data_IF_701222587073
#
_entry.id   IF_701222587073
#
_cell.length_a   1.000
_cell.length_b   1.000
_cell.length_c   1.000
_cell.angle_alpha   90.00
_cell.angle_beta   90.00
_cell.angle_gamma   90.00
#
_symmetry.space_group_name_H-M   'P 1'
#
loop_
_entity.id
_entity.type
_entity.pdbx_description
1 polymer ?
#
# COMPACT_ATOMS: atom_id res chain seq x y z
N UNK A 1 -8.53 19.25 5.61
CA UNK A 1 -8.21 17.97 6.21
C UNK A 1 -6.79 17.20 6.05
N UNK A 2 -5.93 17.04 7.05
CA UNK A 2 -4.89 16.44 6.52
C UNK A 2 -4.69 15.09 5.64
N UNK A 3 -3.65 15.04 5.00
CA UNK A 3 -3.54 14.19 4.46
C UNK A 3 -2.44 14.17 3.29
N UNK A 4 -1.68 12.43 3.65
CA UNK A 4 -0.24 12.62 3.18
C UNK A 4 -0.40 12.04 1.57
N UNK A 5 0.34 13.04 0.50
CA UNK A 5 -0.23 12.19 -0.90
C UNK A 5 0.61 10.64 -0.81
N UNK A 6 0.27 10.46 -1.79
CA UNK A 6 1.03 8.98 -2.66
C UNK A 6 1.69 9.08 -3.16
N UNK A 7 3.21 8.51 -2.71
CA UNK A 7 4.55 8.89 -3.26
C UNK A 7 4.67 7.91 -4.95
N UNK A 8 5.78 8.44 -5.29
CA UNK A 8 5.97 8.28 -7.00
C UNK A 8 7.51 7.44 -6.93
N UNK A 9 7.22 6.75 -7.18
CA UNK A 9 8.52 5.63 -6.70
C UNK A 9 8.72 4.35 -8.23
N UNK A 10 9.91 4.73 -8.65
CA UNK A 10 10.45 4.23 -10.05
C UNK A 10 11.19 2.59 -9.67
N UNK A 11 10.70 1.48 -10.77
CA UNK A 11 11.34 0.10 -10.87
C UNK A 11 12.64 0.69 -11.34
N UNK A 12 13.95 0.76 -10.42
CA UNK A 12 15.19 0.65 -10.59
C UNK A 12 15.78 -0.47 -10.77
N UNK A 13 16.19 -1.01 -11.91
CA UNK A 13 16.99 -2.61 -12.68
C UNK A 13 18.11 -2.04 -11.80
N UNK A 14 18.62 -2.74 -11.20
CA UNK A 14 20.07 -3.00 -10.41
C UNK A 14 20.89 -3.90 -10.80
N UNK A 15 22.38 -4.32 -10.49
CA UNK A 15 22.84 -5.11 -10.34
C UNK A 15 22.82 -6.46 -9.48
N UNK A 16 22.21 -5.57 -8.27
CA UNK A 16 21.51 -6.42 -7.06
C UNK A 16 20.43 -7.11 -6.93
N UNK A 17 19.49 -7.11 -8.04
CA UNK A 17 18.35 -7.64 -8.40
C UNK A 17 18.48 -8.33 -9.62
N UNK A 18 19.50 -7.93 -10.49
CA UNK A 18 19.87 -9.12 -11.02
C UNK A 18 20.70 -9.95 -10.96
N UNK A 19 21.79 -10.32 -9.68
CA UNK A 19 22.19 -11.04 -9.40
C UNK A 19 21.31 -12.36 -8.56
N UNK A 20 20.42 -11.14 -7.72
CA UNK A 20 19.60 -12.05 -7.06
C UNK A 20 18.33 -12.99 -7.74
N UNK A 21 18.13 -12.51 -8.96
CA UNK A 21 17.41 -13.61 -10.12
C UNK A 21 18.39 -14.86 -10.40
N UNK A 22 19.67 -14.54 -10.59
CA UNK A 22 20.84 -15.31 -11.15
C UNK A 22 20.99 -16.65 -9.94
N UNK A 23 21.25 -16.20 -8.64
CA UNK A 23 20.55 -16.93 -7.56
C UNK A 23 19.60 -17.94 -7.50
N UNK A 24 18.41 -17.23 -8.36
CA UNK A 24 17.35 -17.83 -7.83
C UNK A 24 16.78 -19.24 -9.00
N UNK A 25 17.60 -18.52 -10.01
CA UNK A 25 17.90 -19.39 -10.76
C UNK A 25 18.74 -20.71 -10.75
N UNK A 26 19.95 -20.12 -10.04
CA UNK A 26 20.84 -21.14 -9.89
C UNK A 26 20.10 -22.39 -8.61
N UNK A 27 19.57 -21.91 -7.82
CA UNK A 27 18.77 -22.30 -6.86
C UNK A 27 17.55 -23.71 -7.43
N UNK A 28 17.05 -23.19 -8.55
CA UNK A 28 15.63 -23.93 -9.05
C UNK A 28 16.05 -25.19 -9.46
N UNK A 29 17.69 -25.03 -10.10
CA UNK A 29 18.24 -26.41 -10.65
C UNK A 29 19.17 -26.74 -10.11
N UNK A 30 19.80 -26.59 -8.90
CA UNK A 30 19.88 -27.46 -7.74
C UNK A 30 19.03 -28.05 -7.22
N UNK A 31 17.77 -27.66 -7.17
CA UNK A 31 16.76 -28.18 -6.59
C UNK A 31 16.24 -29.82 -7.37
N UNK A 32 16.54 -29.33 -8.15
CA UNK A 32 15.97 -30.77 -9.29
C UNK A 32 17.05 -30.64 -10.38
N UNK A 33 18.30 -31.72 -9.56
CA UNK A 33 19.58 -31.85 -10.52
C UNK A 33 19.37 -33.00 -11.37
N UNK A 34 18.38 -33.64 -11.53
CA UNK A 34 18.26 -34.74 -12.66
C UNK A 34 17.49 -33.94 -13.24
N UNK A 35 17.06 -32.73 -13.46
CA UNK A 35 16.31 -31.76 -14.38
C UNK A 35 16.94 -30.83 -14.63
N UNK A 36 18.43 -30.67 -14.39
CA UNK A 36 18.56 -29.18 -14.17
C UNK A 36 18.83 -28.48 -15.62
N UNK A 37 18.94 -29.19 -16.87
CA UNK A 37 19.19 -29.08 -17.90
C UNK A 37 17.60 -28.25 -18.69
N UNK A 38 16.70 -29.35 -18.39
CA UNK A 38 15.52 -28.90 -19.03
C UNK A 38 14.88 -27.78 -18.14
N UNK A 39 15.26 -27.42 -16.77
CA UNK A 39 14.80 -26.02 -16.23
C UNK A 39 16.06 -24.97 -16.47
N UNK A 40 17.29 -25.46 -16.86
CA UNK A 40 17.64 -23.79 -17.36
C UNK A 40 17.22 -23.92 -18.99
N UNK A 41 16.72 -24.93 -19.52
CA UNK A 41 16.07 -24.48 -20.81
C UNK A 41 14.36 -23.98 -20.75
N UNK A 42 13.90 -24.05 -20.03
CA UNK A 42 12.97 -22.98 -19.49
C UNK A 42 12.56 -21.96 -18.40
N UNK A 43 14.40 -21.57 -18.21
CA UNK A 43 14.08 -20.49 -17.77
C UNK A 43 14.32 -19.52 -18.18
N UNK A 44 13.74 -17.76 -18.14
CA UNK A 44 13.40 -16.65 -18.98
C UNK A 44 14.85 -15.99 -18.97
N UNK A 45 15.46 -15.33 -19.68
CA UNK A 45 16.77 -14.20 -19.29
C UNK A 45 16.41 -12.89 -18.14
N UNK A 46 17.48 -12.75 -18.22
CA UNK A 46 17.30 -11.74 -16.77
C UNK A 46 16.68 -10.14 -17.21
N UNK A 47 17.08 -10.18 -18.82
CA UNK A 47 16.35 -9.13 -19.18
C UNK A 47 15.02 -8.98 -19.05
N UNK A 48 14.53 -10.11 -19.99
CA UNK A 48 13.41 -10.46 -19.73
C UNK A 48 12.39 -10.57 -18.12
N UNK A 49 12.99 -10.76 -17.52
CA UNK A 49 12.73 -10.81 -16.31
C UNK A 49 12.42 -9.42 -15.01
N UNK A 50 13.38 -8.27 -15.47
CA UNK A 50 13.59 -7.30 -14.89
C UNK A 50 12.62 -6.34 -16.08
N UNK A 51 11.89 -6.59 -17.30
CA UNK A 51 11.07 -5.89 -18.14
C UNK A 51 9.84 -6.31 -17.30
N UNK A 52 9.62 -7.62 -17.13
CA UNK A 52 8.02 -7.76 -16.45
C UNK A 52 8.04 -7.47 -14.71
N UNK A 53 9.42 -7.57 -14.08
CA UNK A 53 8.90 -6.27 -12.95
C UNK A 53 8.70 -5.60 -12.89
N UNK A 54 9.06 -4.02 -13.93
CA UNK A 54 9.11 -2.74 -14.54
C UNK A 54 7.51 -2.96 -14.07
N UNK A 55 6.98 -4.01 -14.96
CA UNK A 55 5.40 -3.57 -15.35
C UNK A 55 4.97 -3.98 -14.54
N UNK A 56 4.88 -4.96 -13.46
CA UNK A 56 4.41 -5.76 -12.39
C UNK A 56 4.43 -4.04 -12.16
N UNK A 57 5.41 -3.77 -11.37
CA UNK A 57 5.46 -2.58 -10.53
C UNK A 57 4.58 -1.36 -11.01
N UNK A 58 4.28 -0.84 -12.17
CA UNK A 58 3.52 0.19 -12.43
C UNK A 58 1.86 -0.28 -12.27
N UNK A 59 1.95 -1.70 -12.84
CA UNK A 59 0.58 -1.66 -12.24
C UNK A 59 -0.16 -1.62 -10.61
N UNK A 60 1.16 -1.89 -10.30
CA UNK A 60 0.99 -2.56 -8.69
C UNK A 60 0.66 -0.77 -8.41
N UNK A 61 1.73 -0.10 -8.80
CA UNK A 61 1.65 1.08 -8.62
C UNK A 61 0.42 2.23 -8.82
N UNK A 62 -0.39 1.75 -9.89
CA UNK A 62 -1.41 2.66 -10.19
C UNK A 62 -2.33 1.65 -9.70
N UNK A 63 -2.65 0.54 -9.22
CA UNK A 63 -3.70 -0.23 -8.40
C UNK A 63 -3.44 0.62 -6.87
N UNK A 64 -2.59 0.38 -6.21
CA UNK A 64 -2.00 1.07 -4.85
C UNK A 64 -2.49 2.47 -4.71
N UNK A 65 -2.37 3.24 -5.66
CA UNK A 65 -2.74 4.66 -5.76
C UNK A 65 -4.28 4.86 -5.96
N UNK A 66 -5.07 4.05 -6.76
CA UNK A 66 -6.16 3.80 -7.35
C UNK A 66 -7.43 3.52 -5.57
N UNK A 67 -6.59 1.95 -5.31
CA UNK A 67 -7.21 1.88 -3.83
C UNK A 67 -6.79 3.11 -2.69
N UNK A 68 -5.69 3.45 -2.42
CA UNK A 68 -5.67 4.63 -1.48
C UNK A 68 -6.68 5.78 -1.75
N UNK A 69 -6.99 6.41 -3.05
CA UNK A 69 -8.02 7.40 -3.24
C UNK A 69 -9.46 6.80 -3.00
N UNK A 70 -9.28 5.41 -3.34
CA UNK A 70 -11.04 4.72 -2.87
C UNK A 70 -11.02 5.06 -1.73
N UNK A 71 -10.24 4.35 -0.42
CA UNK A 71 -10.48 4.29 1.08
C UNK A 71 -10.47 6.18 1.26
N UNK A 72 -9.79 7.23 0.75
CA UNK A 72 -10.24 8.52 1.23
C UNK A 72 -11.92 9.27 0.77
N UNK A 73 -11.66 8.27 -0.49
CA UNK A 73 -13.39 8.87 -0.64
C UNK A 73 -14.78 8.36 0.29
N UNK A 74 -14.02 7.07 0.56
CA UNK A 74 -14.79 5.85 1.61
C UNK A 74 -14.59 6.96 3.14
N UNK A 75 -13.82 7.11 3.66
CA UNK A 75 -13.42 8.11 4.74
C UNK A 75 -13.96 9.50 5.13
N UNK A 76 -14.10 10.09 3.59
CA UNK A 76 -14.56 11.49 3.75
C UNK A 76 -16.28 11.26 3.76
N UNK A 77 -17.50 10.06 3.15
CA UNK A 77 -18.08 9.78 2.83
C UNK A 77 -18.92 9.38 4.23
N UNK A 78 -18.11 8.75 5.46
CA UNK A 78 -17.89 8.06 6.43
C UNK A 78 -18.13 9.19 7.29
N UNK A 79 -17.32 10.15 7.49
CA UNK A 79 -16.93 11.72 7.84
C UNK A 79 -18.11 12.34 7.61
N UNK A 80 -19.00 12.52 6.40
CA UNK A 80 -20.12 13.43 6.15
C UNK A 80 -21.33 13.08 6.73
N UNK A 81 -21.66 11.73 7.29
CA UNK A 81 -22.57 10.68 7.51
C UNK A 81 -22.95 11.17 9.50
N UNK A 82 -21.32 11.41 9.85
CA UNK A 82 -22.08 11.91 11.00
C UNK A 82 -22.61 13.63 11.18
N UNK A 83 -23.42 13.52 12.54
CA UNK A 83 -24.28 15.11 12.47
C UNK A 83 -23.20 15.69 13.55
N UNK A 84 -23.31 16.68 13.29
CA UNK A 84 -22.82 17.95 14.61
C UNK A 84 -22.93 17.85 15.91
N UNK A 85 -22.59 17.97 16.26
CA UNK A 85 -21.37 18.52 17.08
C UNK A 85 -19.89 17.81 16.47
N UNK A 86 -19.95 15.86 16.39
CA UNK A 86 -19.40 15.08 16.23
C UNK A 86 -18.39 15.06 15.31
N UNK A 87 -19.42 15.67 14.41
CA UNK A 87 -18.50 15.55 12.60
C UNK A 87 -17.17 16.61 12.69
N UNK A 88 -17.63 18.04 13.53
CA UNK A 88 -16.42 19.02 13.75
C UNK A 88 -15.51 18.27 15.05
N UNK A 89 -15.46 17.69 16.07
CA UNK A 89 -15.05 16.97 16.66
C UNK A 89 -13.81 15.85 16.02
N UNK A 90 -14.36 14.77 15.71
CA UNK A 90 -13.69 14.19 14.82
C UNK A 90 -12.78 14.79 13.79
N UNK A 91 -13.23 15.75 13.35
CA UNK A 91 -12.58 16.52 11.93
C UNK A 91 -11.09 17.13 12.66
N UNK A 92 -11.16 17.53 13.73
CA UNK A 92 -9.99 18.32 14.48
C UNK A 92 -9.44 17.86 15.32
N UNK A 93 -9.89 16.59 16.16
CA UNK A 93 -9.28 15.08 16.63
C UNK A 93 -7.97 14.91 14.88
N UNK A 94 -8.51 14.61 14.07
CA UNK A 94 -7.67 14.08 12.90
C UNK A 94 -6.64 15.04 12.59
N UNK A 95 -7.24 16.59 12.36
CA UNK A 95 -5.84 17.22 12.28
C UNK A 95 -5.01 17.54 12.83
N UNK A 96 -4.98 17.20 14.62
CA UNK A 96 -4.21 17.18 15.85
C UNK A 96 -3.12 16.16 16.03
N UNK A 97 -3.69 15.22 15.39
CA UNK A 97 -3.43 13.41 16.12
C UNK A 97 -1.80 13.30 15.59
N UNK A 98 -1.31 12.98 16.16
CA UNK A 98 0.51 12.52 15.35
C UNK A 98 0.44 10.86 14.63
N UNK A 99 -0.95 10.44 14.09
CA UNK A 99 -0.85 9.23 13.19
C UNK A 99 -0.25 9.56 11.75
N UNK A 100 -0.47 8.59 11.39
CA UNK A 100 0.30 8.60 9.72
C UNK A 100 -0.94 9.19 9.07
N UNK A 101 -0.87 10.65 8.08
CA UNK A 101 -1.85 10.91 7.50
C UNK A 101 -2.15 10.28 6.16
N UNK A 102 -2.47 8.51 6.55
CA UNK A 102 -3.18 8.13 5.53
C UNK A 102 -4.94 7.50 5.56
N UNK A 103 -5.49 7.45 4.65
CA UNK A 103 -7.05 6.78 4.90
C UNK A 103 -7.09 5.67 5.68
N UNK A 104 -5.90 4.74 6.20
CA UNK A 104 -6.35 3.36 6.85
C UNK A 104 -5.96 4.05 8.09
N UNK A 105 -5.56 5.08 8.79
CA UNK A 105 -5.17 5.48 10.21
C UNK A 105 -6.92 6.39 10.38
N UNK A 106 -7.57 6.84 9.35
CA UNK A 106 -8.56 7.66 9.58
C UNK A 106 -9.51 6.87 9.29
N UNK A 107 -9.68 6.44 8.62
CA UNK A 107 -10.81 5.06 8.64
C UNK A 107 -10.93 3.99 9.84
N UNK A 108 -9.89 3.92 10.44
CA UNK A 108 -9.68 3.16 12.10
C UNK A 108 -10.18 4.23 12.69
N UNK A 109 -10.01 5.43 13.01
CA UNK A 109 -10.13 6.56 13.98
C UNK A 109 -12.07 6.13 13.63
N UNK A 110 -12.46 6.30 12.78
CA UNK A 110 -13.75 6.51 12.72
C UNK A 110 -14.23 4.86 13.46
N UNK A 111 -14.09 4.46 12.81
CA UNK A 111 -14.41 3.14 13.58
C UNK A 111 -14.27 3.03 14.96
N UNK A 112 -12.98 3.28 15.93
CA UNK A 112 -12.55 3.37 16.94
C UNK A 112 -14.06 4.28 17.97
N UNK A 113 -14.47 5.20 17.13
CA UNK A 113 -15.12 6.30 17.87
C UNK A 113 -16.62 5.33 17.75
N UNK A 114 -17.00 4.89 16.31
CA UNK A 114 -18.30 4.11 16.60
C UNK A 114 -18.34 3.09 17.45
N UNK A 115 -17.02 2.33 18.08
CA UNK A 115 -17.00 1.36 19.03
C UNK A 115 -16.99 1.30 20.29
N UNK A 116 -17.04 2.93 19.76
CA UNK A 116 -16.48 3.30 21.72
C UNK A 116 -14.80 3.71 21.88
N UNK A 117 -14.46 3.08 21.28
CA UNK A 117 -12.88 3.05 21.59
C UNK A 117 -11.94 4.50 21.35
N UNK A 118 -13.42 5.12 21.00
CA UNK A 118 -11.90 6.73 20.93
C UNK A 118 -13.48 7.58 21.66
N UNK A 119 -13.43 8.07 22.86
CA UNK A 119 -13.94 9.00 23.34
C UNK A 119 -13.47 10.59 23.00
N UNK A 120 -14.36 11.45 22.15
CA UNK A 120 -13.82 12.78 21.80
C UNK A 120 -14.43 13.55 23.11
N UNK A 121 -13.94 15.01 23.69
CA UNK A 121 -14.84 15.62 24.03
C UNK A 121 -14.97 16.70 23.74
N UNK A 122 -16.29 16.01 23.06
CA UNK A 122 -17.18 17.35 22.24
C UNK A 122 -18.12 18.56 23.14
N UNK A 123 -17.96 19.90 22.86
CA UNK A 123 -18.41 20.93 23.08
C UNK A 123 -19.97 20.42 23.17
N UNK A 124 -21.51 20.39 24.33
CA UNK A 124 -22.53 20.61 24.36
C UNK A 124 -22.91 21.45 23.48
N UNK A 125 -23.97 21.56 22.42
CA UNK A 125 -24.42 22.42 21.46
C UNK A 125 -24.96 23.18 22.63
#
# INVERSE_FOLDING_TARGET
MRFHRFGKYEFRDTERKRAAFARKQKAEREALPLFADQVAAEQIDVDEEMTARRLQWERQQATDRKRRADKWREARRRLNGYQEPVRGALLAYWQGCKWPADPSYFLSMLHMYDTGRLSLNIPKA
#
